data_IF_074353806619
#
_entry.id   IF_074353806619
#
_cell.length_a   1.000
_cell.length_b   1.000
_cell.length_c   1.000
_cell.angle_alpha   90.00
_cell.angle_beta   90.00
_cell.angle_gamma   90.00
#
_symmetry.space_group_name_H-M   'P 1'
#
loop_
_entity.id
_entity.type
_entity.pdbx_description
1 polymer ?
#
# COMPACT_ATOMS: atom_id res chain seq x y z
N UNK A 1 4.59 -21.55 -29.87
CA UNK A 1 3.29 -20.96 -30.38
C UNK A 1 2.95 -20.53 -28.67
N UNK A 2 3.42 -19.48 -27.74
CA UNK A 2 2.68 -19.11 -26.71
C UNK A 2 1.17 -19.02 -26.34
N UNK A 3 0.39 -20.00 -26.05
CA UNK A 3 -1.13 -19.68 -25.56
C UNK A 3 -1.06 -18.07 -25.16
N UNK A 4 -1.47 -17.07 -25.43
CA UNK A 4 -1.65 -16.02 -24.75
C UNK A 4 -3.21 -16.45 -24.33
N UNK A 5 -3.65 -16.72 -23.42
CA UNK A 5 -4.20 -17.13 -22.63
C UNK A 5 -5.54 -15.65 -22.05
N UNK A 6 -6.74 -15.14 -22.66
CA UNK A 6 -7.48 -14.24 -22.49
C UNK A 6 -7.27 -13.65 -21.00
N UNK A 7 -6.59 -12.44 -20.33
CA UNK A 7 -6.50 -12.62 -18.96
C UNK A 7 -7.33 -11.09 -18.61
N UNK A 8 -7.52 -11.12 -17.50
CA UNK A 8 -8.15 -10.27 -16.68
C UNK A 8 -7.37 -9.98 -15.30
N UNK A 9 -6.38 -8.63 -15.18
CA UNK A 9 -5.40 -8.66 -14.16
C UNK A 9 -6.78 -7.48 -13.31
N UNK A 10 -6.76 -7.65 -12.04
CA UNK A 10 -7.15 -6.67 -11.17
C UNK A 10 -6.24 -6.26 -10.27
N UNK A 11 -5.15 -4.97 -9.77
CA UNK A 11 -4.52 -4.72 -8.80
C UNK A 11 -5.64 -3.59 -7.61
N UNK A 12 -5.12 -4.16 -6.75
CA UNK A 12 -6.01 -3.23 -5.53
C UNK A 12 -5.27 -2.82 -4.67
N UNK A 13 -5.36 -1.49 -4.34
CA UNK A 13 -4.19 -0.84 -3.99
C UNK A 13 -4.57 0.03 -2.38
N UNK A 14 -4.13 -0.48 -1.06
CA UNK A 14 -4.80 0.52 -0.33
C UNK A 14 -3.58 1.41 0.06
N UNK A 15 -3.57 2.82 -0.25
CA UNK A 15 -2.42 3.79 0.20
C UNK A 15 -3.25 4.53 1.48
N UNK A 16 -2.38 4.29 2.43
CA UNK A 16 -2.33 4.90 3.93
C UNK A 16 -1.29 6.30 3.91
N UNK A 17 -1.76 7.10 4.38
CA UNK A 17 -0.65 8.48 4.88
C UNK A 17 -0.71 8.59 6.24
N UNK A 18 0.85 8.98 6.39
CA UNK A 18 0.80 9.61 8.22
C UNK A 18 -0.13 10.30 9.03
N UNK A 19 -0.99 10.73 8.48
CA UNK A 19 -2.49 11.50 8.47
C UNK A 19 -3.41 10.56 9.27
N UNK A 20 -3.45 9.24 8.55
CA UNK A 20 -4.63 8.48 8.73
C UNK A 20 -5.47 8.42 7.39
N UNK A 21 -5.12 9.65 6.37
CA UNK A 21 -6.14 9.83 5.24
C UNK A 21 -5.73 8.73 4.24
N UNK A 22 -6.24 8.77 3.40
CA UNK A 22 -5.55 7.54 1.99
C UNK A 22 -6.31 7.34 0.91
N UNK A 23 -6.52 6.58 -0.14
CA UNK A 23 -7.02 6.07 -1.32
C UNK A 23 -6.74 4.88 -1.33
N UNK A 24 -8.08 3.89 -1.93
CA UNK A 24 -8.42 3.13 -1.86
C UNK A 24 -8.44 2.83 -3.30
N UNK A 25 -7.74 2.07 -4.30
CA UNK A 25 -7.83 2.87 -5.81
C UNK A 25 -7.19 0.57 -6.34
N UNK A 26 -8.76 0.61 -7.90
CA UNK A 26 -8.54 -0.39 -8.17
C UNK A 26 -8.10 -0.21 -9.67
N UNK A 27 -7.52 -1.35 -10.04
CA UNK A 27 -6.99 -1.17 -11.85
C UNK A 27 -7.26 -2.18 -12.05
N UNK A 28 -8.04 -2.31 -13.04
CA UNK A 28 -8.69 -3.15 -13.96
C UNK A 28 -7.58 -3.48 -15.08
N UNK A 29 -7.05 -4.32 -15.74
CA UNK A 29 -6.34 -4.51 -16.92
C UNK A 29 -7.24 -5.78 -18.05
N UNK A 30 -7.57 -5.78 -18.47
CA UNK A 30 -7.92 -6.97 -19.78
C UNK A 30 -6.92 -6.60 -21.28
N UNK A 31 -6.31 -7.87 -21.72
CA UNK A 31 -5.08 -7.92 -22.58
C UNK A 31 -6.30 -8.07 -23.94
N UNK A 32 -5.20 -7.57 -24.60
CA UNK A 32 -5.59 -7.52 -26.42
C UNK A 32 -6.85 -8.70 -26.75
N UNK A 33 -6.18 -9.89 -26.17
CA UNK A 33 -7.04 -11.02 -26.67
C UNK A 33 -8.84 -10.86 -25.73
N UNK A 34 -8.79 -10.70 -24.82
CA UNK A 34 -10.44 -9.96 -23.85
C UNK A 34 -10.91 -9.21 -25.01
N UNK A 35 -10.27 -7.93 -25.17
CA UNK A 35 -10.47 -7.12 -26.31
C UNK A 35 -11.43 -7.22 -27.22
N UNK A 36 -10.51 -8.63 -28.40
CA UNK A 36 -11.07 -9.01 -29.68
C UNK A 36 -12.33 -9.47 -29.61
N UNK A 37 -12.31 -10.44 -28.27
CA UNK A 37 -13.46 -11.21 -28.14
C UNK A 37 -14.69 -10.45 -27.85
N UNK A 38 -14.53 -9.15 -26.88
CA UNK A 38 -15.21 -8.69 -27.07
C UNK A 38 -14.93 -6.62 -27.07
N UNK A 39 -15.47 -6.88 -28.70
CA UNK A 39 -15.08 -5.51 -29.13
C UNK A 39 -16.11 -3.94 -28.10
N UNK A 40 -16.98 -4.47 -28.36
CA UNK A 40 -18.36 -3.49 -27.18
C UNK A 40 -17.73 -3.58 -25.38
N UNK A 41 -17.14 -4.20 -25.01
CA UNK A 41 -16.44 -4.26 -23.43
C UNK A 41 -17.15 -2.61 -23.02
N UNK A 42 -15.56 -1.62 -23.49
CA UNK A 42 -16.15 -0.51 -23.00
C UNK A 42 -17.02 0.82 -23.18
N UNK A 43 -18.22 -0.15 -24.04
CA UNK A 43 -19.41 0.52 -23.72
C UNK A 43 -20.40 0.12 -23.24
N UNK A 44 -20.53 -1.23 -23.11
CA UNK A 44 -21.20 -2.41 -22.08
C UNK A 44 -21.01 -2.09 -20.44
N UNK A 45 -19.27 -1.33 -20.65
CA UNK A 45 -19.10 -1.21 -18.96
C UNK A 45 -20.16 -0.23 -18.25
N UNK A 46 -21.09 -0.51 -17.26
CA UNK A 46 -21.55 0.23 -16.77
C UNK A 46 -20.98 0.22 -14.86
N UNK A 47 -20.63 2.00 -14.90
CA UNK A 47 -20.23 2.07 -13.43
C UNK A 47 -20.93 3.49 -12.92
N UNK A 48 -22.07 3.15 -12.97
CA UNK A 48 -23.00 3.93 -12.40
C UNK A 48 -23.05 4.03 -10.87
N UNK A 49 -23.36 2.88 -10.28
CA UNK A 49 -23.17 2.30 -8.61
C UNK A 49 -22.33 2.56 -8.09
N UNK A 50 -21.10 2.71 -8.81
CA UNK A 50 -19.75 3.14 -8.48
C UNK A 50 -19.65 4.24 -8.21
N UNK A 51 -20.27 5.03 -9.17
CA UNK A 51 -20.39 6.89 -9.22
C UNK A 51 -21.33 6.94 -8.22
N UNK A 52 -22.24 6.84 -8.02
CA UNK A 52 -23.00 6.79 -7.05
C UNK A 52 -23.05 6.56 -5.70
N UNK A 53 -22.33 5.74 -5.61
CA UNK A 53 -21.21 5.28 -3.86
C UNK A 53 -20.39 5.97 -3.72
N UNK A 54 -19.89 7.31 -4.17
CA UNK A 54 -18.91 8.41 -4.69
C UNK A 54 -17.48 7.70 -5.03
N UNK A 55 -17.66 6.36 -5.67
CA UNK A 55 -16.21 6.53 -6.30
C UNK A 55 -15.80 7.08 -7.89
N UNK A 56 -14.38 7.52 -7.83
CA UNK A 56 -14.07 8.06 -9.09
C UNK A 56 -13.74 7.03 -9.96
N UNK A 57 -14.61 7.06 -11.28
CA UNK A 57 -14.00 5.72 -12.34
C UNK A 57 -13.30 6.44 -13.17
N UNK A 58 -12.62 6.26 -14.17
CA UNK A 58 -11.47 6.68 -14.98
C UNK A 58 -12.43 6.16 -16.49
N UNK A 59 -12.56 7.03 -17.61
CA UNK A 59 -12.69 6.44 -18.49
C UNK A 59 -11.91 5.04 -19.04
N UNK A 60 -12.30 4.15 -19.58
CA UNK A 60 -11.87 3.12 -20.00
C UNK A 60 -10.56 3.36 -21.32
N UNK A 61 -9.65 3.28 -20.87
CA UNK A 61 -7.99 3.77 -21.71
C UNK A 61 -7.78 2.62 -22.57
N UNK A 62 -6.97 2.81 -23.50
CA UNK A 62 -6.46 1.26 -24.35
C UNK A 62 -5.09 1.53 -23.86
N UNK A 63 -4.53 0.27 -23.65
CA UNK A 63 -3.03 -0.26 -23.20
C UNK A 63 -2.05 -0.10 -24.53
N UNK A 64 -0.87 -0.17 -24.10
CA UNK A 64 0.27 -0.07 -25.06
C UNK A 64 -0.04 -1.78 -26.04
N UNK A 65 -0.39 -2.37 -25.41
CA UNK A 65 -0.08 -4.08 -25.81
C UNK A 65 -1.83 -4.21 -26.25
N UNK A 66 -2.56 -3.05 -26.72
CA UNK A 66 -4.17 -3.44 -27.49
C UNK A 66 -5.22 -3.49 -26.33
N UNK A 67 -4.72 -3.77 -25.19
CA UNK A 67 -5.66 -4.16 -24.29
C UNK A 67 -6.97 -2.97 -23.47
N UNK A 68 -7.68 -3.20 -22.67
CA UNK A 68 -8.01 -2.02 -22.18
C UNK A 68 -7.60 -1.81 -20.53
N UNK A 69 -7.84 -0.82 -20.23
CA UNK A 69 -8.00 -0.52 -18.49
C UNK A 69 -8.49 0.64 -18.08
N UNK A 70 -9.11 -0.04 -16.77
CA UNK A 70 -10.32 1.17 -16.05
C UNK A 70 -9.56 1.22 -14.60
N UNK A 71 -9.25 2.80 -14.09
CA UNK A 71 -9.05 2.50 -12.77
C UNK A 71 -9.74 3.52 -12.00
N UNK A 72 -10.70 2.55 -11.04
CA UNK A 72 -11.82 3.15 -10.01
C UNK A 72 -11.20 3.29 -8.37
N UNK A 73 -11.29 4.21 -8.09
CA UNK A 73 -10.66 4.91 -6.87
C UNK A 73 -11.85 5.40 -5.87
N UNK A 74 -11.57 5.54 -4.48
CA UNK A 74 -11.94 5.67 -3.63
C UNK A 74 -11.04 6.96 -2.73
N UNK A 75 -11.40 8.04 -1.76
CA UNK A 75 -10.34 8.57 -0.62
C UNK A 75 -11.06 8.30 0.48
N UNK A 76 -10.53 7.78 1.18
CA UNK A 76 -10.99 8.04 2.81
C UNK A 76 -10.31 8.66 3.71
N UNK A 77 -11.02 9.00 4.86
CA UNK A 77 -9.88 10.34 5.93
C UNK A 77 -9.79 9.52 6.91
N UNK A 78 -10.19 7.97 7.70
CA UNK A 78 -9.26 7.61 8.55
C UNK A 78 -9.36 6.19 8.14
N UNK A 79 -8.56 5.50 9.09
CA UNK A 79 -9.06 3.99 9.38
C UNK A 79 -10.14 3.35 8.97
N UNK A 80 -10.97 3.64 9.59
CA UNK A 80 -12.36 2.82 9.62
C UNK A 80 -12.86 3.07 8.36
N UNK A 81 -12.69 4.64 7.88
CA UNK A 81 -13.72 4.71 6.50
C UNK A 81 -12.57 3.84 5.59
N UNK A 82 -11.46 3.52 5.71
CA UNK A 82 -10.79 2.42 4.78
C UNK A 82 -11.36 0.91 4.94
N UNK A 83 -11.56 0.24 6.34
CA UNK A 83 -11.97 -0.68 6.45
C UNK A 83 -13.20 -1.04 5.80
N UNK A 84 -14.31 -0.01 6.02
CA UNK A 84 -15.43 -0.16 5.20
C UNK A 84 -15.81 -0.12 4.22
N UNK A 85 -14.77 -0.21 3.37
CA UNK A 85 -14.73 0.46 1.98
C UNK A 85 -14.09 -0.52 1.46
N UNK A 86 -13.46 -1.62 2.02
CA UNK A 86 -12.81 -2.54 1.42
C UNK A 86 -13.58 -3.92 2.26
N UNK A 87 -14.40 -3.66 2.99
CA UNK A 87 -15.98 -4.47 2.94
C UNK A 87 -16.57 -4.10 1.84
N UNK A 88 -17.11 -3.05 1.39
CA UNK A 88 -18.00 -2.48 0.23
C UNK A 88 -17.59 -3.74 -0.75
N UNK A 89 -16.07 -3.26 -1.13
CA UNK A 89 -15.64 -3.55 -2.63
C UNK A 89 -15.61 -5.55 -2.41
N UNK A 90 -15.58 -6.05 -1.56
CA UNK A 90 -16.16 -7.72 -1.16
C UNK A 90 -17.59 -7.95 -1.23
N UNK A 91 -18.55 -7.15 -0.76
CA UNK A 91 -19.91 -7.87 -0.43
C UNK A 91 -20.02 -9.25 0.57
N UNK A 92 -20.60 -9.72 -0.16
CA UNK A 92 -21.50 -10.80 0.52
C UNK A 92 -19.99 -11.93 0.26
N UNK A 93 -19.89 -12.34 -0.98
CA UNK A 93 -18.90 -13.20 -1.73
C UNK A 93 -17.53 -13.28 -2.15
N UNK A 94 -17.42 -11.82 -2.14
CA UNK A 94 -16.08 -10.83 -2.59
C UNK A 94 -14.77 -11.83 -1.58
N UNK A 95 -13.70 -10.85 -2.54
CA UNK A 95 -12.27 -11.51 -2.12
C UNK A 95 -11.86 -11.26 -0.07
N UNK A 96 -12.53 -10.22 -0.03
CA UNK A 96 -11.32 -9.45 1.08
C UNK A 96 -12.82 -9.73 2.57
N UNK A 97 -12.07 -10.50 3.26
CA UNK A 97 -13.15 -10.90 4.73
C UNK A 97 -12.30 -10.17 5.68
N UNK A 98 -13.31 -9.89 6.77
CA UNK A 98 -13.24 -9.43 8.11
C UNK A 98 -11.84 -8.07 8.28
N UNK A 99 -11.58 -7.48 7.21
CA UNK A 99 -10.71 -6.12 6.98
C UNK A 99 -10.90 -4.99 7.76
N UNK A 100 -9.55 -4.97 8.01
CA UNK A 100 -9.32 -4.19 9.37
C UNK A 100 -8.31 -3.48 9.14
N UNK A 101 -8.25 -2.00 9.38
CA UNK A 101 -6.96 -1.03 9.06
C UNK A 101 -7.13 -0.38 10.59
N UNK A 102 -6.45 -0.54 11.41
CA UNK A 102 -6.33 0.32 12.85
C UNK A 102 -4.83 1.27 12.94
N UNK A 103 -5.17 2.10 13.85
CA UNK A 103 -4.11 3.26 13.53
C UNK A 103 -3.88 2.91 15.12
N UNK A 104 -2.34 3.23 15.95
CA UNK A 104 -2.06 3.48 17.28
C UNK A 104 -1.08 4.98 17.20
N UNK A 105 -0.76 5.82 18.31
CA UNK A 105 -0.24 6.39 18.40
C UNK A 105 -0.61 7.57 17.49
N UNK A 106 0.24 8.76 16.94
CA UNK A 106 -0.07 9.97 16.05
C UNK A 106 1.23 10.41 15.18
N UNK A 107 1.08 10.93 14.22
CA UNK A 107 1.63 11.52 13.26
C UNK A 107 2.59 10.68 12.79
N UNK A 108 3.70 10.75 13.15
CA UNK A 108 5.07 10.10 13.26
C UNK A 108 5.77 9.27 14.02
N UNK A 109 4.65 9.24 15.03
CA UNK A 109 4.80 8.18 15.94
C UNK A 109 3.80 7.30 15.91
N UNK A 110 3.49 5.76 15.05
CA UNK A 110 2.22 5.24 15.42
C UNK A 110 2.74 4.22 14.53
N UNK A 111 2.00 2.87 15.16
CA UNK A 111 1.89 1.70 14.70
C UNK A 111 0.58 1.48 14.08
N UNK A 112 0.49 0.99 13.06
CA UNK A 112 -0.22 0.50 11.58
C UNK A 112 -0.68 -1.17 11.81
N UNK A 113 -2.02 -1.48 11.51
CA UNK A 113 -2.04 -2.96 11.67
C UNK A 113 -2.95 -3.09 10.60
N UNK A 114 -2.54 -3.86 9.94
CA UNK A 114 -3.79 -4.41 8.81
C UNK A 114 -4.22 -5.54 9.34
N UNK A 115 -5.41 -6.26 9.31
CA UNK A 115 -6.00 -7.79 8.90
C UNK A 115 -6.86 -8.01 8.47
N UNK A 116 -7.31 -8.99 8.21
CA UNK A 116 -7.88 -9.57 7.67
C UNK A 116 -7.77 -11.05 7.07
N UNK A 117 -8.45 -11.34 5.92
CA UNK A 117 -7.77 -12.62 5.06
C UNK A 117 -8.71 -12.27 3.39
N UNK A 118 -8.14 -12.94 2.62
CA UNK A 118 -8.83 -13.08 1.30
C UNK A 118 -9.04 -14.50 0.97
N UNK A 119 -10.31 -14.33 0.49
CA UNK A 119 -10.95 -15.56 0.02
C UNK A 119 -12.00 -15.67 -0.82
N UNK A 120 -11.79 -16.60 -2.35
CA UNK A 120 -13.07 -16.38 -2.84
C UNK A 120 -13.29 -17.90 -3.11
N UNK A 121 -14.64 -18.05 -2.87
CA UNK A 121 -15.19 -19.58 -2.55
C UNK A 121 -16.34 -19.18 -4.01
N UNK A 122 -16.32 -20.49 -4.62
CA UNK A 122 -17.46 -20.79 -5.83
C UNK A 122 -17.13 -20.12 -7.46
N UNK A 123 -15.44 -19.73 -7.23
CA UNK A 123 -14.87 -19.07 -8.12
C UNK A 123 -15.55 -17.60 -9.17
N UNK A 124 -15.87 -17.23 -10.23
CA UNK A 124 -16.58 -16.45 -10.62
C UNK A 124 -17.57 -16.26 -10.14
N UNK A 125 -18.51 -17.22 -9.94
CA UNK A 125 -19.93 -16.42 -9.35
C UNK A 125 -19.78 -16.26 -8.25
N UNK A 126 -18.43 -15.99 -7.42
CA UNK A 126 -18.26 -15.18 -6.14
C UNK A 126 -18.28 -13.81 -6.19
N UNK A 127 -18.13 -13.15 -7.37
CA UNK A 127 -18.00 -11.81 -8.61
C UNK A 127 -19.59 -11.55 -8.98
N UNK A 128 -20.41 -12.69 -8.92
CA UNK A 128 -21.85 -12.12 -9.98
C UNK A 128 -22.69 -11.67 -8.70
N UNK A 129 -23.80 -10.83 -9.22
CA UNK A 129 -24.88 -10.53 -8.31
C UNK A 129 -25.68 -12.38 -8.20
N UNK A 130 -26.39 -12.27 -6.81
CA UNK A 130 -26.72 -13.79 -6.20
C UNK A 130 -28.08 -13.36 -6.95
N UNK A 131 -28.66 -12.62 -7.39
CA UNK A 131 -30.19 -12.40 -7.80
C UNK A 131 -29.90 -12.64 -9.74
N UNK A 132 -28.94 -12.14 -9.89
CA UNK A 132 -28.90 -12.74 -11.68
C UNK A 132 -28.15 -14.39 -11.33
N UNK A 133 -27.52 -15.00 -11.04
CA UNK A 133 -27.29 -16.29 -10.59
C UNK A 133 -28.27 -16.81 -10.50
N UNK A 134 -29.53 -16.37 -9.56
CA UNK A 134 -30.61 -17.24 -9.32
C UNK A 134 -31.47 -17.50 -11.08
N UNK A 135 -31.54 -16.36 -11.17
CA UNK A 135 -32.50 -15.78 -12.42
C UNK A 135 -31.91 -16.55 -13.71
N UNK A 136 -30.87 -17.00 -14.42
CA UNK A 136 -30.05 -17.39 -15.09
C UNK A 136 -29.36 -18.80 -14.89
N UNK A 137 -29.56 -19.35 -14.05
CA UNK A 137 -29.20 -20.52 -13.34
C UNK A 137 -27.48 -20.90 -13.45
N UNK A 138 -26.16 -19.91 -12.75
CA UNK A 138 -25.45 -20.04 -12.83
C UNK A 138 -25.01 -18.56 -13.48
N UNK A 139 -23.35 -18.43 -13.54
CA UNK A 139 -22.27 -17.21 -14.08
C UNK A 139 -22.88 -17.72 -15.76
N UNK A 140 -23.07 -15.89 -16.01
CA UNK A 140 -22.96 -16.08 -17.81
C UNK A 140 -21.84 -16.36 -18.62
N UNK A 141 -20.83 -16.38 -17.54
CA UNK A 141 -19.71 -16.89 -18.47
C UNK A 141 -19.25 -18.17 -18.26
N UNK A 142 -19.31 -18.84 -17.71
CA UNK A 142 -19.14 -20.36 -16.87
C UNK A 142 -19.13 -21.36 -18.07
N UNK A 143 -20.36 -21.13 -18.71
CA UNK A 143 -20.21 -22.36 -19.76
C UNK A 143 -19.14 -21.85 -20.44
N UNK A 144 -19.08 -20.83 -20.98
CA UNK A 144 -18.14 -19.88 -22.28
C UNK A 144 -16.48 -20.79 -21.52
N UNK A 145 -16.00 -20.41 -20.25
CA UNK A 145 -14.75 -21.06 -19.51
C UNK A 145 -14.76 -21.98 -19.48
N UNK A 146 -15.62 -22.75 -19.06
CA UNK A 146 -15.68 -24.52 -19.33
C UNK A 146 -15.33 -24.86 -20.30
N UNK A 147 -15.93 -24.64 -21.63
CA UNK A 147 -15.96 -25.31 -22.96
C UNK A 147 -14.32 -24.29 -23.68
N UNK A 148 -14.11 -23.15 -23.10
CA UNK A 148 -12.37 -22.64 -23.34
C UNK A 148 -11.38 -23.74 -23.02
N UNK A 149 -11.77 -24.41 -21.74
CA UNK A 149 -10.43 -25.21 -21.28
C UNK A 149 -9.41 -24.48 -20.38
N UNK A 150 -10.30 -23.18 -20.28
CA UNK A 150 -9.10 -22.13 -19.78
C UNK A 150 -9.39 -22.32 -17.53
N UNK A 151 -8.37 -22.48 -17.26
CA UNK A 151 -8.17 -22.29 -15.41
C UNK A 151 -8.59 -20.85 -15.36
N UNK A 152 -9.47 -20.73 -14.45
CA UNK A 152 -10.05 -19.37 -14.26
C UNK A 152 -9.17 -18.37 -13.78
N UNK A 153 -8.01 -19.18 -12.62
CA UNK A 153 -6.86 -18.71 -11.56
C UNK A 153 -5.89 -18.44 -13.66
N UNK A 154 -6.05 -19.09 -14.48
CA UNK A 154 -4.87 -18.19 -15.45
C UNK A 154 -5.89 -17.28 -16.23
N UNK A 155 -6.84 -17.00 -16.04
CA UNK A 155 -7.52 -15.84 -16.82
C UNK A 155 -8.06 -14.72 -16.22
N UNK A 156 -7.93 -14.78 -14.78
CA UNK A 156 -8.14 -13.94 -13.87
C UNK A 156 -7.24 -13.92 -12.88
N UNK A 157 -6.55 -12.94 -12.95
CA UNK A 157 -5.46 -12.49 -11.65
C UNK A 157 -6.17 -11.04 -10.45
N UNK A 158 -6.09 -11.24 -9.49
CA UNK A 158 -6.24 -10.29 -8.39
C UNK A 158 -4.80 -10.39 -7.24
N UNK A 159 -4.55 -8.79 -7.31
CA UNK A 159 -3.20 -8.85 -6.32
C UNK A 159 -3.84 -7.96 -5.10
N UNK A 160 -3.73 -7.74 -4.06
CA UNK A 160 -4.23 -6.93 -3.14
C UNK A 160 -2.68 -6.44 -2.71
N UNK A 161 -2.31 -4.74 -2.64
CA UNK A 161 -1.36 -4.28 -2.02
C UNK A 161 -1.70 -3.16 -0.62
N UNK A 162 -0.54 -3.43 -0.24
CA UNK A 162 -0.76 -1.98 1.17
C UNK A 162 0.33 -1.45 1.27
N UNK A 163 0.08 0.00 1.12
CA UNK A 163 1.07 1.09 1.38
C UNK A 163 0.75 1.40 2.89
N UNK A 164 1.93 1.24 3.40
CA UNK A 164 1.21 1.91 5.09
C UNK A 164 2.38 2.52 5.40
N UNK A 165 2.01 3.69 6.00
CA UNK A 165 3.31 4.88 6.98
C UNK A 165 4.35 3.51 7.42
N UNK A 166 5.64 3.82 7.30
CA UNK A 166 6.46 3.74 8.25
C UNK A 166 7.11 2.27 7.33
N UNK A 167 8.01 1.64 8.73
CA UNK A 167 8.59 0.42 7.65
C UNK A 167 7.82 -0.76 8.22
N UNK A 168 7.50 -1.63 8.06
CA UNK A 168 6.90 -3.44 7.89
C UNK A 168 7.71 -4.07 8.91
N UNK A 169 7.39 -4.48 9.93
CA UNK A 169 7.99 -5.03 11.05
C UNK A 169 7.91 -6.30 10.94
N UNK A 170 6.33 -6.28 10.41
CA UNK A 170 6.17 -8.32 9.95
C UNK A 170 4.82 -7.96 9.11
N UNK A 171 4.83 -8.88 7.96
CA UNK A 171 3.49 -8.91 7.51
C UNK A 171 3.63 -10.68 6.94
N UNK A 172 2.34 -10.98 6.36
CA UNK A 172 1.82 -12.23 5.95
C UNK A 172 2.20 -12.36 4.52
N UNK A 173 2.02 -11.34 4.11
CA UNK A 173 1.96 -10.97 2.44
C UNK A 173 3.65 -11.06 1.91
N UNK A 174 3.94 -11.40 0.15
CA UNK A 174 5.27 -11.18 0.11
C UNK A 174 5.42 -9.37 -0.29
N UNK A 175 6.68 -9.25 0.44
CA UNK A 175 7.18 -8.40 0.46
C UNK A 175 8.28 -7.43 -0.68
N UNK A 176 7.32 -6.69 -1.56
CA UNK A 176 7.72 -6.43 -3.25
C UNK A 176 8.16 -4.67 -2.92
N UNK A 177 9.73 -4.16 -3.04
CA UNK A 177 10.04 -3.10 -2.48
C UNK A 177 9.61 -1.96 -1.68
N UNK A 178 8.92 -2.78 -0.25
CA UNK A 178 9.28 -2.31 0.81
C UNK A 178 7.54 -1.94 0.83
N UNK A 179 6.86 -2.83 0.55
CA UNK A 179 4.93 -2.92 0.35
C UNK A 179 5.03 -4.23 0.79
N UNK A 180 3.52 -4.98 1.21
CA UNK A 180 3.06 -6.07 1.44
C UNK A 180 2.07 -6.62 0.06
N UNK A 181 2.31 -7.37 -0.44
CA UNK A 181 1.29 -7.88 -1.50
C UNK A 181 1.04 -9.20 -1.52
N UNK A 182 -0.14 -9.35 -1.67
CA UNK A 182 -0.90 -10.94 -1.56
C UNK A 182 -1.78 -11.05 -2.64
N UNK A 183 -1.88 -12.29 -3.19
CA UNK A 183 -2.40 -12.70 -4.63
C UNK A 183 -3.51 -13.30 -4.13
N UNK A 184 -4.76 -13.34 -5.12
CA UNK A 184 -6.53 -13.76 -4.49
C UNK A 184 -6.17 -15.13 -5.38
N UNK A 185 -6.41 -16.07 -4.45
CA UNK A 185 -6.62 -17.73 -4.98
C UNK A 185 -7.80 -17.62 -5.11
N UNK A 186 -8.31 -18.93 -6.49
CA UNK A 186 -9.41 -19.06 -6.82
C UNK A 186 -10.22 -20.46 -6.53
N UNK A 187 -9.08 -20.86 -5.40
CA UNK A 187 -9.28 -22.71 -5.61
C UNK A 187 -10.31 -22.55 -3.79
N UNK A 188 -10.69 -21.48 -3.58
CA UNK A 188 -11.35 -21.53 -1.90
C UNK A 188 -10.24 -21.42 -0.97
N UNK A 189 -8.97 -21.70 -1.28
CA UNK A 189 -7.62 -21.67 -0.20
C UNK A 189 -8.18 -20.14 0.51
N UNK A 190 -7.99 -20.01 1.75
CA UNK A 190 -7.77 -18.90 2.65
C UNK A 190 -6.41 -18.41 3.07
N UNK A 191 -6.28 -17.07 2.54
CA UNK A 191 -4.85 -16.33 2.73
C UNK A 191 -5.29 -15.62 3.60
N UNK A 192 -4.45 -15.53 4.54
CA UNK A 192 -3.89 -14.77 5.97
C UNK A 192 -3.60 -13.19 5.34
N UNK A 193 -4.15 -11.78 5.93
CA UNK A 193 -3.56 -10.75 5.55
C UNK A 193 -2.90 -10.51 7.27
N UNK A 194 -2.31 -10.29 7.76
CA UNK A 194 -1.62 -9.47 9.09
C UNK A 194 -0.06 -8.96 9.09
N UNK A 195 0.04 -8.01 8.74
CA UNK A 195 0.79 -6.58 8.27
C UNK A 195 0.82 -5.86 9.56
N UNK A 196 2.26 -5.61 10.26
CA UNK A 196 2.26 -4.17 11.23
C UNK A 196 3.12 -3.52 10.81
N UNK A 197 3.05 -2.10 10.70
CA UNK A 197 3.84 -1.09 10.30
C UNK A 197 4.26 -0.10 11.52
N UNK A 198 5.77 0.52 11.56
CA UNK A 198 5.93 1.07 12.45
C UNK A 198 6.12 2.61 11.93
N UNK A 199 5.51 3.66 12.18
CA UNK A 199 6.48 4.92 11.67
C UNK A 199 6.63 5.98 12.64
N UNK A 200 8.16 5.17 12.64
CA UNK A 200 8.66 6.17 14.16
C UNK A 200 9.60 7.11 13.34
N UNK A 201 9.35 8.54 14.17
CA UNK A 201 10.52 9.92 14.01
C UNK A 201 11.52 9.63 14.32
N UNK A 202 12.41 8.72 13.34
CA UNK A 202 14.10 8.57 13.22
C UNK A 202 14.73 10.23 13.81
N UNK A 203 14.11 11.04 13.15
CA UNK A 203 14.54 12.25 13.16
C UNK A 203 14.76 12.64 14.36
N UNK A 204 13.59 12.73 14.91
CA UNK A 204 13.29 13.38 16.40
C UNK A 204 13.86 12.70 17.33
N UNK A 205 13.93 11.85 17.39
CA UNK A 205 14.75 10.86 18.71
C UNK A 205 16.74 11.17 17.97
N UNK A 206 16.96 11.21 17.25
CA UNK A 206 18.45 11.03 16.90
C UNK A 206 18.69 12.47 17.33
N UNK A 207 17.76 13.72 16.60
CA UNK A 207 17.83 14.90 17.12
C UNK A 207 18.19 15.28 18.54
N UNK A 208 17.20 14.50 19.28
CA UNK A 208 17.18 14.65 20.62
C UNK A 208 18.23 14.22 21.96
N UNK A 209 18.96 13.07 21.22
CA UNK A 209 19.39 12.45 21.68
C UNK A 209 21.29 13.14 21.71
N UNK A 210 21.75 13.41 20.09
CA UNK A 210 23.04 14.07 19.54
C UNK A 210 22.79 15.69 19.62
N UNK A 211 21.77 16.19 20.08
CA UNK A 211 21.90 17.57 20.06
C UNK A 211 22.44 18.25 21.37
N UNK A 212 21.96 17.94 22.68
CA UNK A 212 22.61 18.09 23.83
C UNK A 212 23.89 17.56 24.15
N UNK A 213 24.89 16.36 23.39
CA UNK A 213 25.78 15.49 23.26
C UNK A 213 26.75 16.58 22.23
N UNK A 214 26.36 17.12 20.86
CA UNK A 214 27.07 17.93 20.37
C UNK A 214 27.22 19.21 21.06
N UNK A 215 26.44 20.07 21.77
CA UNK A 215 26.44 21.04 22.67
C UNK A 215 27.05 20.74 24.18
N UNK A 216 27.64 19.66 24.45
CA UNK A 216 28.02 19.69 25.33
C UNK A 216 29.60 19.49 25.29
N UNK A 217 30.11 18.68 23.82
CA UNK A 217 31.04 19.02 22.83
C UNK A 217 31.51 19.96 22.78
N UNK A 218 31.01 20.84 22.21
CA UNK A 218 31.28 22.29 21.56
C UNK A 218 31.96 23.19 22.76
N UNK A 219 30.83 23.08 24.15
CA UNK A 219 31.38 23.86 25.51
C UNK A 219 32.57 23.56 25.58
N UNK A 220 33.19 22.30 25.91
CA UNK A 220 34.39 21.75 26.17
C UNK A 220 35.59 22.06 25.62
N UNK A 221 35.22 22.20 23.64
CA UNK A 221 36.28 22.59 22.78
C UNK A 221 36.45 23.76 22.97
N UNK A 222 35.40 24.53 23.48
CA UNK A 222 35.59 26.27 23.52
C UNK A 222 36.47 26.74 24.92
N UNK A 223 36.09 25.63 26.12
CA UNK A 223 36.92 26.05 27.73
C UNK A 223 38.16 25.20 27.47
N UNK A 224 38.51 24.58 26.54
CA UNK A 224 39.71 23.63 26.07
C UNK A 224 40.47 24.83 25.22
N UNK A 225 40.01 25.90 24.39
CA UNK A 225 40.81 26.35 23.21
C UNK A 225 40.58 27.63 24.59
N UNK A 226 39.49 28.20 25.11
CA UNK A 226 39.67 29.45 26.16
C UNK A 226 40.79 29.24 27.46
N UNK A 227 40.70 27.90 27.89
CA UNK A 227 42.06 27.37 29.01
C UNK A 227 43.18 27.46 28.49
N UNK A 228 43.60 26.65 27.32
CA UNK A 228 45.38 26.81 26.64
C UNK A 228 45.45 28.56 26.03
N UNK A 229 44.28 29.11 25.39
CA UNK A 229 44.75 30.32 25.40
C UNK A 229 45.70 31.64 26.47
N UNK A 230 45.13 31.10 27.70
CA UNK A 230 44.89 32.14 28.87
C UNK A 230 46.60 31.71 29.42
N UNK A 231 45.92 30.04 29.29
CA UNK A 231 47.85 29.60 29.90
C UNK A 231 48.95 29.87 28.98
N UNK A 232 49.13 30.04 27.79
CA UNK A 232 50.20 30.20 26.38
C UNK A 232 50.30 31.41 27.48
N UNK A 233 48.91 32.92 27.22
CA UNK A 233 49.45 34.34 27.86
C UNK A 233 50.00 34.35 29.03
N UNK A 234 49.44 33.90 30.14
CA UNK A 234 50.41 33.24 31.48
C UNK A 234 51.98 33.14 31.48
N UNK A 235 52.26 32.34 30.84
CA UNK A 235 53.26 31.33 31.10
C UNK A 235 54.29 32.90 29.98
N UNK A 236 53.54 33.71 28.51
CA UNK A 236 54.46 34.32 28.02
C UNK A 236 55.02 35.34 29.12
N UNK A 237 53.92 35.77 29.61
CA UNK A 237 53.44 37.00 30.49
C UNK A 237 54.56 36.95 31.88
N UNK A 238 54.57 36.00 32.52
CA UNK A 238 55.89 35.44 33.61
C UNK A 238 57.47 34.93 32.85
N UNK A 239 57.41 35.12 31.62
CA UNK A 239 58.77 35.05 30.90
C UNK A 239 59.19 36.44 30.74
N UNK A 240 58.37 37.37 30.31
CA UNK A 240 58.44 38.38 30.25
C UNK A 240 58.86 39.49 31.62
N UNK A 241 58.83 39.05 32.44
CA UNK A 241 59.32 39.95 33.89
C UNK A 241 60.49 39.26 34.43
N UNK A 242 60.99 38.11 33.98
CA UNK A 242 62.44 37.74 34.33
C UNK A 242 63.80 37.91 33.41
N UNK A 243 63.66 39.16 32.89
CA UNK A 243 65.30 39.84 32.10
C UNK A 243 65.56 40.65 32.92
N UNK A 244 67.12 39.83 33.71
CA UNK A 244 67.35 40.50 34.44
C UNK A 244 68.13 42.30 33.63
N UNK A 245 67.77 43.61 34.38
CA UNK A 245 68.65 44.41 34.06
C UNK A 245 70.30 44.15 34.41
N UNK A 246 71.19 44.47 33.33
CA UNK A 246 72.50 44.53 33.67
C UNK A 246 72.53 46.34 33.14
#
# INVERSE_FOLDING_TARGET
MLLSACRVDSVITLDVKENGTGTLSIVTTADADVVSLAPDLAQDLSFDDAKNAGWKVSAPSTTEDGGMQVTVSHSFNNPQEASLLLAQLSGANGPFKEMSLTRSGKDTDSTWMLNGRLEVNGGLDAFADPELLKTIGGSPFAATLANSGLDIGQAVGIEFRAFLPGEIESTTGVDIFGYPQWTVSFDGSTQSIATVAQNTAVKSTIARITTPILLGLLIIWVLGIGGFTAFVGFTRYKRSRRTPTK
#
